data_IF_534952845392
#
_entry.id   IF_534952845392
#
_cell.length_a   1.000
_cell.length_b   1.000
_cell.length_c   1.000
_cell.angle_alpha   90.00
_cell.angle_beta   90.00
_cell.angle_gamma   90.00
#
_symmetry.space_group_name_H-M   'P 1'
#
loop_
_entity.id
_entity.type
_entity.pdbx_description
1 polymer ?
#
# COMPACT_ATOMS: atom_id res chain seq x y z
N UNK A 1 35.56 -19.44 41.94
CA UNK A 1 36.12 -18.70 41.06
C UNK A 1 35.63 -17.61 40.35
N UNK A 2 36.02 -15.87 41.16
CA UNK A 2 34.80 -15.20 40.41
C UNK A 2 36.34 -14.02 39.76
N UNK A 3 36.70 -14.15 38.95
CA UNK A 3 37.12 -13.40 37.63
C UNK A 3 37.13 -13.59 36.07
N UNK A 4 36.40 -12.86 35.47
CA UNK A 4 36.97 -11.96 35.05
C UNK A 4 36.01 -10.23 34.56
N UNK A 5 36.20 -9.20 35.23
CA UNK A 5 35.90 -7.93 34.97
C UNK A 5 36.29 -7.85 33.14
N UNK A 6 35.72 -7.45 32.73
CA UNK A 6 36.20 -5.90 31.78
C UNK A 6 37.19 -6.12 30.30
N UNK A 7 36.75 -6.73 29.48
CA UNK A 7 37.67 -6.73 27.92
C UNK A 7 36.47 -6.33 27.25
N UNK A 8 36.38 -5.26 25.79
CA UNK A 8 35.51 -5.76 24.52
C UNK A 8 34.37 -4.40 24.95
N UNK A 9 34.56 -3.17 25.91
CA UNK A 9 34.63 -1.66 25.07
C UNK A 9 35.39 -1.27 23.85
N UNK A 10 35.01 -1.60 23.03
CA UNK A 10 35.67 -0.99 21.64
C UNK A 10 34.92 -2.48 20.86
N UNK A 11 33.54 -2.15 20.45
CA UNK A 11 33.19 -2.37 19.04
C UNK A 11 32.47 -1.17 19.06
N UNK A 12 33.35 -0.15 18.32
CA UNK A 12 32.38 0.78 17.50
C UNK A 12 31.49 0.71 17.02
N UNK A 13 30.28 1.47 17.11
CA UNK A 13 29.39 2.36 16.36
C UNK A 13 29.66 2.55 14.84
N UNK A 14 29.53 1.51 13.92
CA UNK A 14 29.39 1.42 12.71
C UNK A 14 28.43 0.40 12.68
N UNK A 15 27.21 0.96 12.76
CA UNK A 15 26.12 0.66 11.54
C UNK A 15 25.42 1.99 11.57
N UNK A 16 26.21 3.01 10.86
CA UNK A 16 25.20 4.23 10.87
C UNK A 16 24.13 3.64 9.63
N UNK A 17 22.98 3.76 9.99
CA UNK A 17 21.84 4.45 9.42
C UNK A 17 22.22 4.42 7.91
N UNK A 18 21.61 2.98 7.36
CA UNK A 18 20.97 3.35 5.54
C UNK A 18 19.71 3.00 5.83
N UNK A 19 18.98 4.12 6.92
CA UNK A 19 17.63 4.53 6.18
C UNK A 19 17.85 5.11 4.86
N UNK A 20 17.92 4.90 4.05
CA UNK A 20 17.08 5.80 2.17
C UNK A 20 15.64 5.61 2.83
N UNK A 21 15.05 6.83 3.05
CA UNK A 21 13.90 7.04 3.69
C UNK A 21 13.80 7.67 2.32
N UNK A 22 13.18 7.22 1.03
CA UNK A 22 12.47 7.69 -0.38
C UNK A 22 11.54 7.86 0.50
N UNK A 23 11.64 9.59 0.71
CA UNK A 23 10.40 10.14 0.69
C UNK A 23 8.59 9.47 0.74
N UNK A 24 8.25 8.93 1.09
CA UNK A 24 7.31 7.98 1.38
C UNK A 24 7.02 8.96 2.84
N UNK A 25 5.45 8.78 2.72
CA UNK A 25 4.53 9.23 4.22
C UNK A 25 4.94 7.90 4.71
N UNK A 26 5.29 8.23 6.53
CA UNK A 26 5.13 7.13 6.91
C UNK A 26 3.80 6.50 7.11
N UNK A 27 3.34 5.25 6.73
CA UNK A 27 2.14 4.64 6.83
C UNK A 27 1.50 4.41 5.71
N UNK A 28 2.03 4.90 4.49
CA UNK A 28 1.63 4.70 2.85
C UNK A 28 1.70 3.24 2.60
N UNK A 29 0.98 1.93 2.17
CA UNK A 29 0.97 1.23 1.42
C UNK A 29 0.22 1.15 0.23
N UNK A 30 0.41 0.44 -0.76
CA UNK A 30 -0.39 0.18 -1.95
C UNK A 30 -0.51 -0.90 -2.34
N UNK A 31 -1.47 -1.76 -3.17
CA UNK A 31 -1.44 -2.64 -4.06
C UNK A 31 -2.08 -2.37 -5.32
N UNK A 32 -1.38 -3.08 -6.31
CA UNK A 32 -2.53 -2.72 -7.67
C UNK A 32 -3.40 -3.83 -7.53
N UNK A 33 -4.58 -3.67 -8.70
CA UNK A 33 -5.89 -4.24 -8.49
C UNK A 33 -5.98 -4.49 -10.25
N UNK A 34 -7.21 -5.21 -10.61
CA UNK A 34 -7.94 -5.27 -11.44
C UNK A 34 -9.59 -4.61 -10.91
N UNK A 35 -10.03 -3.75 -11.64
CA UNK A 35 -11.47 -3.54 -11.12
C UNK A 35 -12.75 -4.30 -11.63
N UNK A 36 -13.31 -5.52 -11.17
CA UNK A 36 -14.51 -6.38 -11.45
C UNK A 36 -15.74 -5.82 -11.41
N UNK A 37 -16.15 -4.44 -10.56
CA UNK A 37 -17.14 -4.13 -10.84
C UNK A 37 -17.21 -2.48 -10.11
N UNK A 38 -18.24 -1.60 -10.63
CA UNK A 38 -17.47 -0.23 -10.45
C UNK A 38 -19.34 -0.40 -10.29
N UNK A 39 -19.47 0.98 -8.83
CA UNK A 39 -20.69 1.07 -8.17
C UNK A 39 -20.20 2.88 -7.82
N UNK A 40 -21.31 3.46 -7.65
CA UNK A 40 -20.95 4.98 -7.27
C UNK A 40 -19.99 5.10 -6.38
N UNK A 41 -20.20 4.71 -4.89
CA UNK A 41 -19.66 4.57 -3.52
C UNK A 41 -18.08 3.65 -3.63
N UNK A 42 -18.41 2.77 -4.31
CA UNK A 42 -17.22 1.68 -4.14
C UNK A 42 -16.97 0.80 -5.42
N UNK A 43 -15.69 0.23 -5.40
CA UNK A 43 -15.66 -0.94 -6.74
C UNK A 43 -15.14 -2.10 -6.04
N UNK A 44 -15.10 -2.82 -6.65
CA UNK A 44 -15.18 -4.50 -6.21
C UNK A 44 -14.08 -4.78 -6.98
N UNK A 45 -13.00 -4.98 -6.54
CA UNK A 45 -11.51 -5.37 -7.40
C UNK A 45 -10.71 -6.58 -6.80
N UNK A 46 -10.21 -7.30 -7.72
CA UNK A 46 -9.08 -8.18 -7.44
C UNK A 46 -7.86 -7.79 -7.45
N UNK A 47 -6.89 -7.96 -6.30
CA UNK A 47 -5.43 -7.74 -5.87
C UNK A 47 -4.52 -8.56 -7.14
N UNK A 48 -4.04 -7.85 -8.25
CA UNK A 48 -3.31 -8.32 -8.92
C UNK A 48 -1.17 -8.67 -8.20
N UNK A 49 -1.12 -7.31 -7.39
CA UNK A 49 -0.36 -7.74 -6.94
C UNK A 49 -0.05 -6.56 -5.61
N UNK A 50 0.85 -7.18 -4.92
CA UNK A 50 0.55 -7.14 -3.08
C UNK A 50 1.24 -6.14 -2.84
N UNK A 51 2.86 -5.66 -3.14
CA UNK A 51 3.88 -4.72 -2.96
C UNK A 51 3.79 -4.60 -1.12
N UNK A 52 3.51 -3.24 -0.82
CA UNK A 52 3.60 -3.64 0.50
C UNK A 52 2.34 -3.52 1.38
N UNK A 53 1.49 -4.25 1.04
CA UNK A 53 -0.10 -3.75 1.07
C UNK A 53 -0.19 -4.92 2.11
N UNK A 54 0.20 -6.07 2.13
CA UNK A 54 -0.09 -7.31 3.09
C UNK A 54 -1.82 -7.70 2.18
N UNK A 55 -1.81 -7.22 1.62
CA UNK A 55 -2.97 -7.84 0.56
C UNK A 55 -2.84 -9.38 -0.15
N UNK A 56 -3.22 -10.41 0.13
CA UNK A 56 -2.79 -11.58 -0.93
C UNK A 56 -3.32 -11.40 -1.67
N UNK A 57 -2.87 -11.78 -2.95
CA UNK A 57 -3.02 -12.54 -4.68
C UNK A 57 -4.05 -12.67 -5.26
N UNK A 58 -5.08 -12.74 -5.74
CA UNK A 58 -6.23 -12.96 -6.30
C UNK A 58 -7.26 -12.52 -4.92
N UNK A 59 -6.99 -11.84 -3.95
CA UNK A 59 -7.97 -11.72 -2.91
C UNK A 59 -8.89 -10.34 -3.73
N UNK A 60 -10.19 -10.62 -3.52
CA UNK A 60 -11.60 -10.01 -3.91
C UNK A 60 -12.49 -8.94 -2.83
N UNK A 61 -12.61 -7.88 -2.99
CA UNK A 61 -12.56 -7.42 -2.00
C UNK A 61 -13.44 -5.68 -2.60
N UNK A 62 -14.11 -4.90 -1.89
CA UNK A 62 -14.82 -3.71 -2.66
C UNK A 62 -13.73 -2.66 -1.84
N UNK A 63 -13.46 -2.13 -2.55
CA UNK A 63 -12.62 -0.30 -1.77
C UNK A 63 -13.56 0.46 -2.27
N UNK A 64 -13.48 1.78 -1.14
CA UNK A 64 -14.29 2.68 -1.24
C UNK A 64 -13.48 4.00 -2.44
N UNK A 65 -14.42 4.68 -3.18
CA UNK A 65 -13.88 5.65 -4.00
C UNK A 65 -14.14 7.03 -3.29
N UNK A 66 -14.64 7.04 -2.18
CA UNK A 66 -14.24 8.45 -1.26
C UNK A 66 -13.15 8.20 -0.65
N UNK A 67 -11.84 8.99 -1.19
CA UNK A 67 -10.79 9.29 -0.72
C UNK A 67 -10.72 10.44 -0.49
N UNK A 68 -9.22 10.48 0.62
CA UNK A 68 -8.67 11.22 1.07
C UNK A 68 -7.78 12.49 0.69
N UNK A 69 -7.16 11.95 -0.48
CA UNK A 69 -5.98 12.75 -1.95
C UNK A 69 -6.98 14.18 -2.35
N UNK A 70 -7.01 15.75 -2.62
CA UNK A 70 -7.43 16.47 -3.28
C UNK A 70 -7.65 16.07 -4.55
N UNK A 71 -6.47 14.77 -5.28
CA UNK A 71 -6.80 14.23 -6.70
C UNK A 71 -8.33 13.65 -6.89
N UNK A 72 -8.72 13.91 -8.14
CA UNK A 72 -10.04 13.26 -7.87
C UNK A 72 -9.40 11.57 -8.28
N UNK A 73 -10.66 10.82 -7.85
CA UNK A 73 -10.54 9.34 -8.42
C UNK A 73 -10.77 9.31 -10.34
N UNK A 74 -10.29 9.11 -10.67
CA UNK A 74 -10.26 8.37 -12.24
C UNK A 74 -11.78 7.74 -12.77
N UNK A 75 -12.11 8.33 -13.34
CA UNK A 75 -13.36 7.49 -14.37
C UNK A 75 -12.80 5.98 -14.19
N UNK A 76 -12.89 4.61 -13.62
CA UNK A 76 -12.84 3.84 -13.66
C UNK A 76 -14.01 2.74 -14.56
N UNK A 77 -13.58 1.32 -15.82
CA UNK A 77 -14.09 0.40 -15.91
C UNK A 77 -14.02 -0.94 -15.30
N UNK A 78 -14.98 -1.30 -15.96
CA UNK A 78 -14.36 -2.61 -15.54
C UNK A 78 -13.17 -3.52 -16.22
N UNK A 79 -12.32 -4.02 -15.59
CA UNK A 79 -11.04 -4.62 -16.57
C UNK A 79 -9.87 -3.47 -16.22
N UNK A 80 -10.11 -2.27 -15.39
CA UNK A 80 -9.03 -1.31 -15.19
C UNK A 80 -8.27 -2.19 -14.65
N UNK A 81 -6.39 -1.92 -14.87
CA UNK A 81 -5.79 -2.18 -13.88
C UNK A 81 -5.79 -0.64 -12.84
N UNK A 82 -5.81 -0.54 -11.83
CA UNK A 82 -5.37 0.71 -10.93
C UNK A 82 -4.14 -0.05 -10.09
N UNK A 83 -3.68 1.37 -8.95
CA UNK A 83 -3.28 0.87 -7.79
C UNK A 83 -3.96 1.64 -6.38
N UNK A 84 -4.18 1.35 -5.63
CA UNK A 84 -4.75 1.87 -4.42
C UNK A 84 -3.76 2.03 -3.82
N UNK A 85 -3.81 3.09 -2.77
CA UNK A 85 -3.08 3.74 -1.49
C UNK A 85 -3.84 4.13 -0.76
N UNK A 86 -3.57 3.22 0.83
CA UNK A 86 -3.98 3.57 1.77
C UNK A 86 -2.95 3.44 2.91
N UNK A 87 -3.88 3.61 4.27
CA UNK A 87 -3.03 3.97 5.31
C UNK A 87 -2.55 2.61 6.21
N UNK A 88 -2.97 1.08 5.38
CA UNK A 88 -2.09 0.53 5.81
C UNK A 88 -3.07 -0.37 6.77
N UNK A 89 -3.86 0.04 7.45
CA UNK A 89 -5.06 -0.37 8.31
C UNK A 89 -5.92 -1.52 7.03
N UNK A 90 -6.19 -2.70 7.45
CA UNK A 90 -7.23 -4.11 7.34
C UNK A 90 -7.91 -4.25 8.15
N UNK A 91 -9.19 -4.01 8.52
CA UNK A 91 -10.11 -4.58 9.18
C UNK A 91 -10.01 -6.03 9.13
N UNK A 92 -10.09 -6.84 10.09
CA UNK A 92 -10.62 -7.96 10.25
C UNK A 92 -11.91 -8.58 10.07
N UNK A 93 -12.96 -8.46 9.00
CA UNK A 93 -13.91 -8.49 8.49
C UNK A 93 -14.12 -9.34 7.16
N UNK A 94 -15.21 -10.11 7.14
CA UNK A 94 -15.52 -10.75 5.82
C UNK A 94 -16.65 -10.50 5.40
N UNK A 95 -16.18 -9.68 3.82
CA UNK A 95 -14.90 -9.47 3.02
C UNK A 95 -14.16 -8.38 3.82
N UNK A 96 -13.07 -8.21 3.67
CA UNK A 96 -11.96 -7.78 4.27
C UNK A 96 -12.33 -6.09 3.63
N UNK A 97 -12.11 -5.34 4.55
CA UNK A 97 -11.82 -3.65 4.50
C UNK A 97 -10.74 -3.19 5.11
N UNK A 98 -10.67 -1.91 4.01
CA UNK A 98 -9.45 -1.03 3.87
C UNK A 98 -10.14 0.10 5.40
N UNK A 99 -8.84 0.59 5.64
CA UNK A 99 -8.97 1.62 6.36
C UNK A 99 -8.72 3.14 5.57
N UNK A 100 -8.38 4.17 6.00
CA UNK A 100 -8.21 5.43 4.89
C UNK A 100 -7.42 5.05 3.81
N UNK A 101 -8.36 5.36 2.53
CA UNK A 101 -8.01 5.38 1.11
C UNK A 101 -7.23 6.82 0.79
N UNK A 102 -6.43 7.13 0.46
CA UNK A 102 -5.67 7.88 -0.16
C UNK A 102 -5.79 8.28 -1.66
N UNK A 103 -5.64 7.80 -2.42
CA UNK A 103 -5.73 7.59 -3.41
C UNK A 103 -6.01 6.42 -4.32
N UNK A 104 -6.57 6.88 -5.61
CA UNK A 104 -6.55 4.81 -6.49
C UNK A 104 -5.95 6.14 -7.83
N UNK A 105 -5.28 5.04 -8.33
CA UNK A 105 -4.21 5.80 -10.09
C UNK A 105 -5.00 4.80 -10.95
N UNK A 106 -5.22 4.97 -12.27
CA UNK A 106 -5.39 4.08 -13.63
C UNK A 106 -3.68 3.33 -13.79
N UNK A 107 -3.69 2.25 -14.00
CA UNK A 107 -2.11 2.02 -14.67
C UNK A 107 -2.05 1.79 -15.86
N UNK A 108 -1.12 2.09 -16.71
CA UNK A 108 -0.87 1.72 -17.93
C UNK A 108 -0.64 0.11 -18.05
N UNK A 109 -0.22 -0.20 -18.87
CA UNK A 109 0.30 -1.26 -19.65
C UNK A 109 1.45 -2.19 -19.18
N UNK A 110 2.20 -1.15 -18.36
CA UNK A 110 3.47 -1.53 -17.97
C UNK A 110 3.25 -1.43 -16.12
N UNK A 111 2.10 -1.10 -16.02
CA UNK A 111 2.13 -0.96 -14.32
C UNK A 111 2.36 0.19 -14.04
N UNK A 112 2.77 1.31 -14.80
CA UNK A 112 2.98 2.81 -14.31
C UNK A 112 1.83 3.70 -13.56
N UNK A 113 1.88 4.55 -13.14
CA UNK A 113 0.86 5.39 -12.63
C UNK A 113 0.66 6.51 -13.79
N UNK A 114 -0.79 6.36 -14.68
CA UNK A 114 -0.62 7.76 -14.64
C UNK A 114 -1.66 8.73 -14.41
N UNK A 115 -1.13 9.65 -14.15
CA UNK A 115 -1.78 11.11 -13.50
C UNK A 115 -3.13 11.15 -13.60
N UNK A 116 -3.66 11.22 -12.12
CA UNK A 116 -4.91 12.15 -11.99
C UNK A 116 -4.93 13.13 -13.11
N UNK A 117 -5.98 13.96 -13.34
CA UNK A 117 -5.73 14.81 -14.07
C UNK A 117 -7.03 15.87 -13.30
#
# INVERSE_FOLDING_TARGET
MKRWLSVLVVFSCIIALFGCENGTIKGQVYFNAQVLEVNKEYIKVRCVKTFNSGISVDEEFSVTTDVVSNSEVPELNVDDNIRVVFNGEIMESYPIQLGTIYAIYLLDENGEVLPNN
#
